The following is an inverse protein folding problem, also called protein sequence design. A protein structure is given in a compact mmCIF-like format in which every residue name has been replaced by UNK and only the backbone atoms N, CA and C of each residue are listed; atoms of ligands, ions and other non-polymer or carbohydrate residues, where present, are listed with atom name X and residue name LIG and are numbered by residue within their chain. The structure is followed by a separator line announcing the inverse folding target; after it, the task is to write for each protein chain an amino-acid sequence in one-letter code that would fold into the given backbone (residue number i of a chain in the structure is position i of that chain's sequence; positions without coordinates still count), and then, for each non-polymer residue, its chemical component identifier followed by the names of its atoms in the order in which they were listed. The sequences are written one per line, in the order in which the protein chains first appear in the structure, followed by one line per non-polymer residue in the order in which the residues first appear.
data_IF_559814583624
#
_entry.id   IF_559814583624
#
_cell.length_a   1.000
_cell.length_b   1.000
_cell.length_c   1.000
_cell.angle_alpha   90.00
_cell.angle_beta   90.00
_cell.angle_gamma   90.00
#
_symmetry.space_group_name_H-M   'P 1'
#
loop_
_entity.id
_entity.type
_entity.pdbx_description
1 polymer ?
#
# COMPACT_ATOMS: atom_id res chain seq x y z
N UNK A 1 -29.76 -6.21 24.69
CA UNK A 1 -28.52 -6.11 24.20
C UNK A 1 -28.43 -4.38 24.39
N UNK A 2 -27.54 -3.55 24.82
CA UNK A 2 -27.09 -2.43 25.29
C UNK A 2 -26.91 -1.77 24.13
N UNK A 3 -27.48 -0.68 23.28
CA UNK A 3 -27.39 0.10 21.91
C UNK A 3 -25.37 0.46 22.64
N UNK A 4 -24.81 -0.04 21.49
CA UNK A 4 -23.36 1.09 21.59
C UNK A 4 -23.22 2.63 21.39
N UNK A 5 -22.67 3.22 21.73
CA UNK A 5 -22.97 4.74 21.67
C UNK A 5 -22.43 4.72 20.26
N UNK A 6 -21.80 6.63 19.36
CA UNK A 6 -20.77 6.46 18.35
C UNK A 6 -19.51 6.45 18.73
N UNK A 7 -18.90 6.18 19.97
CA UNK A 7 -18.00 6.40 20.37
C UNK A 7 -17.10 5.01 20.86
N UNK A 8 -17.84 4.19 21.12
CA UNK A 8 -17.77 2.94 21.36
C UNK A 8 -17.69 2.03 19.97
N UNK A 9 -18.79 2.21 19.28
CA UNK A 9 -18.61 1.58 17.53
C UNK A 9 -17.16 2.66 17.20
N UNK A 10 -16.75 3.32 17.17
CA UNK A 10 -15.72 3.99 16.47
C UNK A 10 -14.36 3.47 17.11
N UNK A 11 -14.18 3.12 18.32
CA UNK A 11 -13.13 2.42 19.19
C UNK A 11 -13.10 1.01 18.79
N UNK A 12 -14.48 0.20 18.28
CA UNK A 12 -14.48 -0.93 18.09
C UNK A 12 -13.93 -1.15 16.04
N UNK A 13 -14.38 -0.19 15.75
CA UNK A 13 -14.61 -0.52 14.23
C UNK A 13 -13.63 0.29 14.01
N UNK A 14 -12.12 1.34 14.55
CA UNK A 14 -10.77 1.43 14.07
C UNK A 14 -10.41 0.63 14.68
N UNK A 15 -10.12 0.00 15.49
CA UNK A 15 -9.17 -1.05 15.85
C UNK A 15 -9.36 -2.04 15.09
N UNK A 16 -10.54 -2.72 14.61
CA UNK A 16 -10.90 -3.65 13.71
C UNK A 16 -9.97 -3.44 12.13
N UNK A 17 -10.08 -1.82 11.65
CA UNK A 17 -9.83 -1.40 10.39
C UNK A 17 -7.91 -1.22 10.86
N UNK A 18 -7.10 -1.69 11.37
CA UNK A 18 -6.15 -1.75 11.86
C UNK A 18 -5.62 -2.92 10.75
N UNK A 19 -6.09 -4.05 10.50
CA UNK A 19 -5.46 -5.09 10.49
C UNK A 19 -6.24 -4.75 8.56
N UNK A 20 -6.71 -3.75 8.50
CA UNK A 20 -6.64 -3.69 6.75
C UNK A 20 -5.57 -2.83 6.05
N UNK A 21 -5.10 -3.46 5.61
CA UNK A 21 -3.54 -2.32 5.19
C UNK A 21 -3.88 -0.99 4.22
N UNK A 22 -3.30 -0.41 4.70
CA UNK A 22 -3.40 1.13 3.93
C UNK A 22 -2.28 2.02 4.36
N UNK A 23 -1.24 1.46 5.46
CA UNK A 23 -0.19 2.14 6.06
C UNK A 23 0.60 1.00 6.92
N UNK A 24 1.77 0.93 6.76
CA UNK A 24 2.54 0.04 7.53
C UNK A 24 2.56 0.69 9.16
N UNK A 25 2.20 2.35 8.86
CA UNK A 25 2.30 3.31 10.25
C UNK A 25 1.07 3.53 10.70
N UNK A 26 -0.02 2.47 10.87
CA UNK A 26 -1.42 2.88 11.06
C UNK A 26 -1.35 2.62 12.62
N UNK A 27 -0.29 3.11 13.63
CA UNK A 27 0.02 3.27 15.45
C UNK A 27 0.80 3.66 16.09
N UNK A 28 0.27 5.08 16.22
CA UNK A 28 1.22 5.57 17.20
C UNK A 28 0.88 5.38 18.42
N UNK A 29 1.87 5.14 19.63
CA UNK A 29 1.44 4.16 20.67
C UNK A 29 0.43 4.85 21.70
N UNK A 30 -0.55 4.53 22.34
CA UNK A 30 -1.15 5.54 23.19
C UNK A 30 -0.07 6.17 23.95
N UNK A 31 -0.81 6.96 24.48
CA UNK A 31 -0.37 8.20 24.96
C UNK A 31 -1.46 8.98 25.80
N UNK A 32 -1.48 9.38 26.98
CA UNK A 32 -2.48 10.25 27.81
C UNK A 32 -1.75 10.82 28.77
N UNK A 33 -1.99 12.01 28.79
CA UNK A 33 -1.41 12.69 29.82
C UNK A 33 -2.16 13.15 31.38
N UNK A 34 -3.10 11.71 31.89
CA UNK A 34 -3.82 11.47 33.23
C UNK A 34 -2.86 11.10 34.29
N UNK A 35 -1.27 11.13 34.41
CA UNK A 35 -0.54 10.63 34.78
C UNK A 35 0.11 12.09 34.78
N UNK A 36 -0.34 13.37 34.79
CA UNK A 36 0.11 14.53 35.01
C UNK A 36 1.25 15.19 34.30
N UNK A 37 1.74 14.28 33.48
CA UNK A 37 2.71 14.66 32.35
C UNK A 37 2.46 15.16 31.03
N UNK A 38 2.87 16.05 30.80
CA UNK A 38 2.46 16.61 29.43
C UNK A 38 0.96 17.00 28.77
N UNK A 39 0.79 17.64 27.94
CA UNK A 39 -0.43 17.61 27.22
C UNK A 39 -0.81 16.96 26.45
N UNK A 40 -1.97 16.63 25.88
CA UNK A 40 -3.20 15.77 25.13
C UNK A 40 -2.74 14.22 25.49
N UNK A 41 -3.65 13.74 24.56
CA UNK A 41 -3.53 12.13 24.61
C UNK A 41 -3.76 11.69 23.48
N UNK A 42 -3.43 10.84 22.77
CA UNK A 42 -3.76 10.03 21.43
C UNK A 42 -4.25 8.77 21.73
N UNK A 43 -5.27 7.74 21.18
CA UNK A 43 -5.54 6.83 21.22
C UNK A 43 -5.16 5.73 20.28
N UNK A 44 -4.18 6.55 19.29
CA UNK A 44 -3.72 5.62 18.15
C UNK A 44 -4.44 5.30 17.03
N UNK A 45 -5.83 5.38 17.31
CA UNK A 45 -6.47 4.77 15.94
C UNK A 45 -7.18 5.77 15.11
N UNK A 46 -7.68 5.01 14.18
CA UNK A 46 -8.69 5.54 13.36
C UNK A 46 -8.46 6.90 12.18
N UNK A 47 -7.02 7.19 12.23
CA UNK A 47 -6.26 7.97 11.38
C UNK A 47 -4.99 7.48 10.45
N UNK A 48 -5.22 7.35 9.30
CA UNK A 48 -4.26 6.83 8.22
C UNK A 48 -3.75 7.35 7.77
N UNK A 49 -2.42 7.56 7.01
CA UNK A 49 -2.12 8.36 5.98
C UNK A 49 -1.47 7.74 4.68
N UNK A 50 -2.28 8.79 3.58
CA UNK A 50 -1.90 7.87 2.10
C UNK A 50 -1.00 9.07 1.85
N UNK A 51 -0.41 8.73 0.64
CA UNK A 51 -0.39 9.85 -0.41
C UNK A 51 -1.21 10.09 -1.77
N UNK A 52 -1.39 11.56 -2.09
CA UNK A 52 -1.39 11.63 -2.95
C UNK A 52 -0.80 11.08 -4.42
N UNK A 53 -1.25 11.86 -5.52
CA UNK A 53 -0.48 11.61 -6.69
C UNK A 53 0.68 12.49 -7.02
N UNK A 54 0.74 13.66 -5.99
CA UNK A 54 1.50 15.02 -5.96
C UNK A 54 2.64 14.14 -4.91
N UNK A 55 2.28 13.57 -4.29
CA UNK A 55 3.25 13.35 -3.47
C UNK A 55 3.24 13.97 -1.88
N UNK A 56 1.93 14.49 -1.95
CA UNK A 56 1.56 15.32 -0.51
C UNK A 56 0.89 13.81 0.43
N UNK A 57 1.52 14.14 1.70
CA UNK A 57 0.92 12.75 2.62
C UNK A 57 -0.73 13.44 3.20
N UNK A 58 -1.77 12.99 3.03
CA UNK A 58 -3.62 12.57 3.26
C UNK A 58 -3.72 12.29 4.26
N UNK A 59 -4.37 12.83 5.27
CA UNK A 59 -4.55 12.14 6.61
C UNK A 59 -6.53 11.59 6.20
N UNK A 60 -6.58 10.38 6.48
CA UNK A 60 -7.82 9.78 6.19
C UNK A 60 -8.55 9.45 8.16
N UNK A 61 -10.05 9.29 8.09
CA UNK A 61 -10.16 8.52 8.47
C UNK A 61 -11.13 7.02 8.23
N UNK A 62 -9.91 6.51 9.05
CA UNK A 62 -10.12 4.50 8.49
C UNK A 62 -10.55 4.24 9.52
N UNK A 63 -12.13 3.67 8.87
CA UNK A 63 -12.49 2.98 9.45
C UNK A 63 -13.51 1.72 8.93
N UNK A 64 -14.03 0.71 9.88
CA UNK A 64 -15.50 -0.10 8.80
C UNK A 64 -16.55 0.26 8.90
N UNK A 65 -17.52 0.18 8.02
CA UNK A 65 -18.73 -0.09 8.55
C UNK A 65 -19.46 -0.78 9.13
N UNK A 66 -18.74 -1.82 9.64
CA UNK A 66 -19.50 -3.17 10.29
C UNK A 66 -17.68 -4.09 10.11
N UNK A 67 -18.20 -4.40 11.61
CA UNK A 67 -16.65 -5.82 11.44
C UNK A 67 -17.65 -7.69 11.82
N UNK A 68 -19.14 -7.26 11.65
CA UNK A 68 -19.50 -8.16 11.52
C UNK A 68 -19.51 -8.57 9.98
N UNK A 69 -19.19 -10.25 9.44
CA UNK A 69 -19.19 -10.82 8.07
C UNK A 69 -19.62 -12.31 8.17
N UNK A 70 -20.15 -12.42 7.08
CA UNK A 70 -20.21 -13.96 6.91
C UNK A 70 -19.68 -15.04 6.50
N UNK A 71 -18.51 -14.37 6.12
CA UNK A 71 -17.17 -15.25 5.47
C UNK A 71 -16.49 -15.46 7.00
N UNK A 72 -15.79 -16.85 6.41
CA UNK A 72 -14.65 -17.19 7.64
C UNK A 72 -13.18 -17.54 6.97
N UNK A 73 -13.30 -16.17 6.66
CA UNK A 73 -11.40 -16.18 6.06
C UNK A 73 -10.08 -16.45 7.27
N UNK A 74 -9.91 -17.28 7.14
CA UNK A 74 -9.07 -17.90 7.71
C UNK A 74 -7.90 -16.55 8.77
N UNK A 75 -7.43 -15.93 7.75
CA UNK A 75 -6.58 -14.55 8.25
C UNK A 75 -7.58 -13.46 8.99
N UNK A 76 -8.45 -13.17 8.94
CA UNK A 76 -9.30 -12.25 9.43
C UNK A 76 -9.96 -12.50 10.46
N UNK A 77 -9.63 -11.56 11.70
CA UNK A 77 -9.85 -10.88 12.89
C UNK A 77 -11.52 -11.18 12.77
N UNK A 78 -12.31 -10.77 11.97
CA UNK A 78 -13.86 -10.12 11.74
C UNK A 78 -14.36 -11.11 10.87
N UNK A 79 -13.91 -12.79 11.00
CA UNK A 79 -14.54 -13.51 9.75
C UNK A 79 -16.07 -14.31 11.33
N UNK A 80 -16.44 -14.81 10.63
CA UNK A 80 -17.55 -15.43 11.28
C UNK A 80 -17.25 -16.37 12.32
N UNK A 81 -16.81 -16.91 12.55
CA UNK A 81 -16.44 -17.39 13.75
C UNK A 81 -15.65 -17.15 14.67
N UNK A 82 -15.28 -15.81 14.58
CA UNK A 82 -14.30 -15.25 15.58
C UNK A 82 -15.30 -14.48 16.79
N UNK A 83 -14.88 -14.65 17.62
CA UNK A 83 -14.99 -14.06 19.12
C UNK A 83 -15.17 -12.21 19.76
N UNK A 84 -14.65 -11.72 18.79
CA UNK A 84 -14.47 -10.31 18.85
C UNK A 84 -15.93 -9.77 18.69
N UNK A 85 -15.47 -8.49 19.61
CA UNK A 85 -16.81 -7.55 20.22
C UNK A 85 -17.24 -6.97 18.42
N UNK A 86 -18.46 -6.83 18.32
CA UNK A 86 -19.15 -6.95 17.03
C UNK A 86 -19.89 -5.04 17.11
N UNK A 87 -19.62 -4.87 15.98
CA UNK A 87 -20.20 -3.08 16.41
C UNK A 87 -20.61 -3.21 14.75
N UNK A 88 -21.44 -2.22 14.35
CA UNK A 88 -21.99 -1.29 13.31
C UNK A 88 -22.29 -0.01 13.10
N UNK A 89 -22.13 0.90 12.13
CA UNK A 89 -22.47 2.00 11.76
C UNK A 89 -23.83 2.27 11.23
N UNK A 90 -24.28 2.67 10.97
CA UNK A 90 -25.44 3.53 10.33
C UNK A 90 -24.48 4.45 9.35
N UNK A 91 -25.18 4.74 7.91
CA UNK A 91 -24.75 5.55 6.98
C UNK A 91 -24.49 7.01 7.24
N UNK A 92 -25.66 7.46 8.46
CA UNK A 92 -25.63 8.52 8.86
C UNK A 92 -24.76 8.55 9.83
N UNK A 93 -24.35 7.77 10.57
CA UNK A 93 -23.26 7.87 11.58
C UNK A 93 -21.69 8.07 10.92
N UNK A 94 -21.58 7.22 9.99
CA UNK A 94 -20.46 7.17 9.11
C UNK A 94 -20.47 9.03 8.13
N UNK A 95 -21.26 9.39 7.72
CA UNK A 95 -21.36 10.49 7.29
C UNK A 95 -21.39 11.68 8.47
N UNK A 96 -21.60 11.79 9.41
CA UNK A 96 -21.87 12.69 10.16
C UNK A 96 -20.25 12.74 11.45
N UNK A 97 -19.63 11.43 11.19
CA UNK A 97 -18.47 11.16 11.96
C UNK A 97 -17.55 11.87 10.41
N UNK A 98 -17.66 11.39 9.51
CA UNK A 98 -16.75 12.01 8.63
C UNK A 98 -16.49 13.45 8.33
N UNK A 99 -17.92 14.38 8.81
CA UNK A 99 -17.74 15.66 8.32
C UNK A 99 -17.39 16.34 9.83
N UNK A 100 -17.77 15.83 10.73
CA UNK A 100 -16.99 16.55 12.60
C UNK A 100 -15.56 16.19 12.80
N UNK A 101 -15.02 15.46 12.08
CA UNK A 101 -13.18 14.78 11.58
C UNK A 101 -13.16 16.19 10.88
N UNK A 102 -13.60 16.03 9.62
CA UNK A 102 -12.86 17.02 8.51
C UNK A 102 -13.15 18.64 9.13
N UNK A 103 -14.59 18.75 9.27
CA UNK A 103 -14.51 20.35 9.78
C UNK A 103 -13.91 20.67 11.41
N UNK A 104 -12.77 19.68 11.52
CA UNK A 104 -12.17 20.23 12.95
C UNK A 104 -10.25 19.85 12.15
N UNK A 105 -10.59 19.88 11.21
CA UNK A 105 -9.09 19.53 10.09
C UNK A 105 -8.37 18.29 10.94
N UNK A 106 -9.08 17.43 11.25
CA UNK A 106 -8.01 16.30 11.65
C UNK A 106 -7.89 15.39 10.49
N UNK A 107 -8.73 15.22 9.38
CA UNK A 107 -8.91 14.63 8.52
C UNK A 107 -8.85 15.05 7.11
N UNK A 108 -8.53 14.88 6.00
CA UNK A 108 -8.65 15.19 4.78
C UNK A 108 -9.52 14.39 3.44
N UNK A 109 -10.37 13.25 4.24
CA UNK A 109 -10.52 12.35 4.06
C UNK A 109 -11.53 11.26 4.45
N UNK A 110 -12.02 10.37 4.03
CA UNK A 110 -12.57 8.97 4.63
C UNK A 110 -11.61 7.52 3.38
N UNK A 111 -11.88 7.00 4.13
CA UNK A 111 -11.14 5.31 3.69
C UNK A 111 -12.19 4.69 4.76
N UNK A 112 -13.36 3.83 3.92
CA UNK A 112 -14.14 3.11 4.05
C UNK A 112 -14.16 1.72 3.79
N UNK A 113 -13.69 0.76 4.79
CA UNK A 113 -13.90 -0.89 3.83
C UNK A 113 -15.31 -1.26 4.92
N UNK A 114 -15.71 -2.14 4.94
CA UNK A 114 -16.43 -3.69 5.69
C UNK A 114 -16.21 -5.09 5.98
N UNK A 115 -16.76 -5.55 6.93
CA UNK A 115 -17.26 -6.66 6.63
C UNK A 115 -18.66 -7.18 5.93
N UNK A 116 -18.51 -8.05 5.12
CA UNK A 116 -20.13 -8.81 4.75
C UNK A 116 -20.91 -8.84 5.42
N UNK A 117 -22.05 -7.61 5.53
CA UNK A 117 -23.62 -8.00 6.43
C UNK A 117 -24.95 -8.87 5.12
N UNK A 118 -25.45 -9.50 5.39
CA UNK A 118 -26.25 -10.36 4.78
C UNK A 118 -25.89 -10.52 3.33
N UNK A 119 -25.80 -10.04 2.66
CA UNK A 119 -25.16 -9.84 1.32
C UNK A 119 -24.23 -9.08 0.48
N UNK A 120 -23.47 -9.46 -0.11
CA UNK A 120 -22.70 -8.75 -1.14
C UNK A 120 -22.96 -7.47 -1.50
N UNK A 121 -24.09 -7.44 -2.04
CA UNK A 121 -24.83 -6.51 -2.77
C UNK A 121 -25.34 -5.00 -1.52
N UNK A 122 -26.28 -5.84 -0.65
CA UNK A 122 -26.93 -5.15 0.48
C UNK A 122 -25.63 -4.32 1.58
N UNK A 123 -24.13 -5.11 1.47
CA UNK A 123 -22.86 -4.06 2.14
C UNK A 123 -22.42 -2.84 1.37
N UNK A 124 -21.92 -3.66 -0.26
CA UNK A 124 -21.94 -2.64 -1.23
C UNK A 124 -22.66 -1.37 -1.76
N UNK A 125 -24.52 -1.77 -1.39
CA UNK A 125 -24.79 -0.27 -1.46
C UNK A 125 -24.89 0.25 0.05
N UNK A 126 -24.89 0.28 1.09
CA UNK A 126 -24.58 0.95 2.23
C UNK A 126 -22.99 2.10 1.74
N UNK A 127 -21.98 0.64 1.85
CA UNK A 127 -20.74 1.82 1.13
C UNK A 127 -21.53 2.97 -0.32
N UNK A 128 -21.80 2.53 -0.80
CA UNK A 128 -21.92 3.72 -1.86
C UNK A 128 -22.92 4.76 -1.45
N UNK A 129 -24.15 4.50 -0.62
CA UNK A 129 -24.98 5.33 -0.04
C UNK A 129 -23.99 6.45 0.78
N UNK A 130 -22.77 5.87 1.88
CA UNK A 130 -21.86 6.73 2.51
C UNK A 130 -21.54 7.76 1.94
N UNK A 131 -21.17 7.30 0.11
CA UNK A 131 -19.82 8.08 -0.28
C UNK A 131 -20.96 9.26 -1.06
N UNK A 132 -22.28 8.89 -1.65
CA UNK A 132 -23.03 9.64 -2.04
C UNK A 132 -23.37 10.59 -1.67
N UNK A 133 -23.80 10.43 -0.21
CA UNK A 133 -24.46 10.78 0.59
C UNK A 133 -23.08 12.07 1.12
N UNK A 134 -22.34 11.74 1.35
CA UNK A 134 -21.35 13.19 1.47
C UNK A 134 -20.85 13.96 0.26
N UNK A 135 -20.93 13.04 -0.92
CA UNK A 135 -21.03 14.04 -2.48
C UNK A 135 -22.32 14.88 -2.54
N UNK A 136 -23.30 14.41 -2.29
CA UNK A 136 -24.84 14.95 -3.27
C UNK A 136 -25.09 15.63 -1.77
N UNK A 137 -25.30 15.29 -0.42
CA UNK A 137 -26.13 16.05 0.57
C UNK A 137 -25.40 17.16 1.22
N UNK A 138 -23.62 16.50 1.24
CA UNK A 138 -23.14 17.43 1.97
C UNK A 138 -22.40 18.18 1.68
N UNK A 139 -22.23 18.16 -0.16
CA UNK A 139 -20.97 18.67 -1.15
C UNK A 139 -19.57 18.73 -0.47
N UNK A 140 -19.94 17.25 -0.23
CA UNK A 140 -18.24 16.90 0.76
C UNK A 140 -16.83 17.04 -0.33
N UNK A 141 -15.98 17.46 -0.41
CA UNK A 141 -14.89 17.78 -1.47
C UNK A 141 -13.39 16.99 -0.99
N UNK A 142 -13.63 16.40 0.33
CA UNK A 142 -12.05 15.52 0.44
C UNK A 142 -12.34 14.02 0.07
N UNK A 143 -11.22 13.82 0.01
CA UNK A 143 -10.90 12.86 -0.45
C UNK A 143 -12.01 11.43 0.10
N UNK A 144 -12.06 10.46 -0.88
CA UNK A 144 -13.04 9.05 -0.28
C UNK A 144 -12.24 7.88 -1.91
N UNK A 145 -12.28 6.81 -0.23
CA UNK A 145 -11.34 5.59 -0.81
C UNK A 145 -12.62 5.02 -0.16
N UNK A 146 -13.11 4.01 -1.35
CA UNK A 146 -13.74 2.45 -0.73
C UNK A 146 -13.06 1.57 -1.12
N UNK A 147 -13.40 0.81 -0.53
CA UNK A 147 -13.08 -0.56 -0.58
C UNK A 147 -14.20 -1.58 -0.82
N UNK A 148 -14.42 -2.08 -1.89
CA UNK A 148 -15.60 -2.57 -3.03
C UNK A 148 -15.86 -4.18 -2.24
N UNK A 149 -16.86 -4.55 -2.74
CA UNK A 149 -16.80 -6.07 -2.57
C UNK A 149 -16.89 -6.78 -3.55
N UNK A 150 -16.04 -7.79 -3.90
CA UNK A 150 -15.41 -8.47 -5.44
C UNK A 150 -16.90 -9.20 -5.94
N UNK A 151 -17.81 -9.59 -4.94
CA UNK A 151 -18.86 -10.57 -5.05
C UNK A 151 -20.28 -9.95 -5.19
N UNK A 152 -20.57 -8.18 -5.38
CA UNK A 152 -21.34 -7.55 -5.42
C UNK A 152 -21.64 -7.04 -6.60
N UNK A 153 -23.19 -6.65 -7.19
CA UNK A 153 -23.19 -6.52 -8.37
C UNK A 153 -22.66 -5.68 -9.32
N UNK A 154 -21.91 -5.38 -10.49
CA UNK A 154 -20.93 -4.65 -11.02
C UNK A 154 -21.53 -2.87 -11.21
N UNK A 155 -22.94 -2.97 -11.16
CA UNK A 155 -23.22 -1.85 -11.32
C UNK A 155 -23.70 -1.13 -10.33
N UNK A 156 -23.11 -1.60 -8.72
CA UNK A 156 -23.07 -1.10 -7.93
C UNK A 156 -21.61 -1.18 -7.30
N UNK A 157 -20.58 -1.48 -8.09
CA UNK A 157 -18.92 -1.20 -8.24
C UNK A 157 -19.26 0.01 -8.88
N UNK A 158 -19.81 0.01 -10.02
CA UNK A 158 -19.63 1.53 -10.78
C UNK A 158 -20.54 2.64 -10.21
N UNK A 159 -21.51 2.50 -9.71
CA UNK A 159 -21.98 3.83 -8.95
C UNK A 159 -21.21 3.85 -7.74
N UNK A 160 -20.13 3.22 -7.06
CA UNK A 160 -19.15 3.67 -6.25
C UNK A 160 -18.08 4.49 -6.77
N UNK A 161 -17.54 4.18 -8.01
CA UNK A 161 -16.82 5.13 -8.47
C UNK A 161 -17.14 6.78 -9.48
N UNK A 162 -18.69 6.93 -9.70
CA UNK A 162 -18.76 8.02 -9.40
C UNK A 162 -18.78 8.97 -8.14
N UNK A 163 -18.46 8.25 -6.89
CA UNK A 163 -18.71 8.95 -5.46
C UNK A 163 -17.30 8.90 -5.18
N UNK A 164 -16.60 8.15 -5.08
CA UNK A 164 -15.13 7.45 -4.72
C UNK A 164 -14.00 8.15 -5.54
N UNK A 165 -13.07 8.59 -4.51
CA UNK A 165 -11.98 9.30 -5.82
C UNK A 165 -11.22 7.63 -5.96
N UNK A 166 -10.76 7.07 -5.29
CA UNK A 166 -10.13 5.37 -5.42
C UNK A 166 -11.27 4.49 -4.97
N UNK A 167 -10.86 3.30 -5.71
CA UNK A 167 -11.88 2.04 -5.47
C UNK A 167 -10.27 1.21 -5.26
N UNK A 168 -10.55 0.56 -4.08
CA UNK A 168 -9.65 -0.89 -4.24
C UNK A 168 -10.55 -2.30 -3.95
N UNK A 169 -9.79 -2.86 -4.74
CA UNK A 169 -10.41 -4.44 -4.64
C UNK A 169 -9.38 -5.79 -4.27
N UNK A 170 -9.40 -6.47 -3.20
CA UNK A 170 -8.50 -7.19 -2.70
C UNK A 170 -8.21 -8.23 -2.72
N UNK A 171 -7.30 -8.55 -3.78
CA UNK A 171 -6.77 -9.70 -4.16
C UNK A 171 -6.27 -10.98 -2.89
N UNK A 172 -6.47 -10.24 -2.12
CA UNK A 172 -5.98 -10.75 -0.42
C UNK A 172 -4.69 -11.66 -0.40
N UNK A 173 -4.86 -12.83 -0.93
CA UNK A 173 -3.40 -13.74 -1.38
C UNK A 173 -2.64 -13.71 -2.40
N UNK A 174 -1.27 -14.29 -2.26
CA UNK A 174 -0.64 -14.04 -4.10
C UNK A 174 -0.90 -14.93 -4.63
N UNK A 175 -1.52 -16.03 -3.98
CA UNK A 175 -1.57 -17.30 -5.03
C UNK A 175 -2.84 -17.41 -5.19
N UNK A 176 -3.45 -18.10 -5.88
CA UNK A 176 -5.04 -18.88 -5.80
C UNK A 176 -5.55 -20.34 -4.93
N UNK A 177 -4.08 -20.72 -5.15
CA UNK A 177 -4.11 -21.85 -3.49
C UNK A 177 -3.93 -21.73 -2.63
N UNK A 178 -3.06 -20.11 -2.45
CA UNK A 178 -3.83 -19.65 -0.97
C UNK A 178 -4.76 -18.67 -0.75
N UNK A 179 -5.48 -18.09 -1.79
CA UNK A 179 -6.97 -17.76 -1.45
C UNK A 179 -8.38 -19.19 -1.14
N UNK A 180 -7.88 -20.23 -2.23
CA UNK A 180 -9.01 -21.47 -1.84
C UNK A 180 -8.53 -21.77 -0.41
N UNK A 181 -7.74 -22.05 -0.09
CA UNK A 181 -7.03 -22.47 1.41
C UNK A 181 -7.04 -21.87 2.62
N UNK A 182 -7.45 -20.50 2.46
CA UNK A 182 -7.35 -19.26 3.92
C UNK A 182 -8.77 -18.53 3.33
N UNK A 183 -9.27 -18.29 2.32
CA UNK A 183 -10.37 -17.89 2.14
C UNK A 183 -11.47 -18.47 0.97
N UNK A 184 -12.47 -19.63 1.86
CA UNK A 184 -13.16 -20.60 0.70
C UNK A 184 -14.15 -19.43 0.10
N UNK A 185 -14.55 -18.79 0.88
CA UNK A 185 -15.45 -18.53 0.04
C UNK A 185 -15.48 -17.10 -1.21
N UNK A 186 -14.22 -16.68 -1.13
CA UNK A 186 -13.63 -15.93 -2.10
C UNK A 186 -13.27 -16.92 -3.39
N UNK A 187 -13.92 -15.81 -4.63
CA UNK A 187 -13.00 -16.79 -6.18
C UNK A 187 -12.34 -15.43 -6.72
N UNK A 188 -11.30 -16.06 -6.64
CA UNK A 188 -10.04 -15.69 -7.48
C UNK A 188 -10.76 -15.09 -8.91
N UNK A 189 -11.37 -15.74 -9.68
CA UNK A 189 -12.10 -15.44 -10.87
C UNK A 189 -13.19 -14.28 -10.90
N UNK A 190 -13.85 -14.13 -9.76
CA UNK A 190 -15.14 -12.90 -9.87
C UNK A 190 -14.21 -11.99 -9.14
N UNK A 191 -12.95 -11.64 -8.34
CA UNK A 191 -12.19 -11.07 -7.85
C UNK A 191 -11.24 -10.46 -9.19
N UNK A 192 -10.98 -10.60 -10.13
CA UNK A 192 -10.16 -10.79 -11.39
C UNK A 192 -10.82 -9.90 -12.27
N UNK A 193 -12.24 -10.72 -12.40
CA UNK A 193 -13.47 -9.67 -12.98
C UNK A 193 -14.16 -8.35 -12.73
N UNK A 194 -14.16 -8.33 -11.27
CA UNK A 194 -14.15 -6.97 -10.81
C UNK A 194 -13.56 -5.89 -11.29
N UNK A 195 -12.05 -6.21 -10.92
CA UNK A 195 -11.08 -5.73 -11.23
C UNK A 195 -10.76 -5.03 -12.93
N UNK A 196 -11.22 -6.18 -13.76
CA UNK A 196 -11.15 -6.02 -15.34
C UNK A 196 -12.20 -4.81 -15.91
N UNK A 197 -13.69 -5.22 -14.61
CA UNK A 197 -14.84 -3.93 -15.33
C UNK A 197 -14.45 -2.88 -14.40
N UNK A 198 -13.65 -2.69 -13.83
CA UNK A 198 -13.40 -1.26 -12.65
C UNK A 198 -12.22 -0.58 -13.56
N UNK A 199 -11.32 -1.41 -14.16
CA UNK A 199 -10.38 -0.92 -15.41
C UNK A 199 -11.04 -0.02 -16.60
N UNK A 200 -12.14 -1.03 -17.41
CA UNK A 200 -12.42 -0.46 -18.47
C UNK A 200 -13.30 0.66 -18.08
N UNK A 201 -14.17 0.68 -16.93
CA UNK A 201 -14.58 1.77 -16.35
C UNK A 201 -14.02 2.95 -16.07
N UNK A 202 -12.91 2.54 -15.63
CA UNK A 202 -11.79 4.34 -15.83
C UNK A 202 -10.97 4.36 -16.84
N UNK A 203 -10.61 3.81 -17.67
CA UNK A 203 -10.17 4.29 -19.02
C UNK A 203 -11.22 4.63 -19.68
N UNK A 204 -12.69 4.22 -20.24
CA UNK A 204 -13.91 4.36 -20.69
C UNK A 204 -13.93 6.23 -20.19
N UNK A 205 -13.48 6.08 -19.06
CA UNK A 205 -14.17 7.58 -18.50
C UNK A 205 -12.97 8.40 -18.92
N UNK A 206 -11.85 7.99 -18.62
CA UNK A 206 -10.64 8.79 -19.20
C UNK A 206 -10.65 9.44 -20.60
N UNK A 207 -11.10 8.34 -21.25
CA UNK A 207 -11.48 8.73 -22.96
C UNK A 207 -12.28 9.71 -23.32
N UNK A 208 -13.83 9.08 -22.49
CA UNK A 208 -14.94 10.38 -22.54
C UNK A 208 -15.13 11.70 -22.11
N UNK A 209 -13.86 12.15 -20.83
CA UNK A 209 -12.98 13.18 -20.89
C UNK A 209 -12.26 13.63 -21.43
N UNK A 210 -11.72 13.37 -22.54
CA UNK A 210 -10.87 14.16 -23.26
C UNK A 210 -11.65 14.73 -24.62
N UNK A 211 -13.35 14.32 -24.65
CA UNK A 211 -13.63 14.66 -25.55
C UNK A 211 -14.96 15.36 -25.10
N UNK A 212 -15.42 15.29 -23.64
CA UNK A 212 -16.58 15.70 -23.01
C UNK A 212 -15.98 16.77 -21.81
N UNK A 213 -15.97 17.66 -21.24
CA UNK A 213 -15.46 18.50 -20.32
C UNK A 213 -16.42 18.20 -18.94
N UNK A 214 -17.98 17.88 -19.61
CA UNK A 214 -19.06 17.64 -18.56
C UNK A 214 -19.31 16.26 -18.12
N UNK A 215 -18.48 15.47 -18.72
CA UNK A 215 -18.33 13.75 -18.69
C UNK A 215 -18.26 13.57 -17.12
N UNK A 216 -18.74 13.04 -15.92
CA UNK A 216 -18.49 13.00 -14.55
C UNK A 216 -17.21 12.36 -14.50
N UNK A 217 -16.65 12.97 -13.14
CA UNK A 217 -15.29 11.86 -12.82
C UNK A 217 -15.66 10.57 -12.28
N UNK A 218 -14.83 9.54 -12.68
CA UNK A 218 -15.18 8.50 -12.36
C UNK A 218 -13.75 7.96 -11.18
N UNK A 219 -13.46 7.74 -10.55
CA UNK A 219 -12.51 6.93 -9.34
C UNK A 219 -11.49 8.02 -9.90
N UNK A 220 -10.87 9.00 -10.05
CA UNK A 220 -10.27 9.76 -10.68
C UNK A 220 -8.24 9.25 -10.08
N UNK A 221 -8.21 8.64 -8.57
CA UNK A 221 -7.37 7.91 -8.29
C UNK A 221 -7.03 6.81 -8.59
N UNK A 222 -7.83 6.38 -9.40
CA UNK A 222 -7.77 4.84 -10.01
C UNK A 222 -7.81 3.94 -9.12
N UNK A 223 -7.84 2.79 -9.39
CA UNK A 223 -8.10 1.32 -8.68
C UNK A 223 -6.58 0.61 -7.61
N UNK A 224 -6.94 0.17 -6.60
CA UNK A 224 -5.66 -0.56 -6.09
C UNK A 224 -5.70 -1.75 -5.47
N UNK A 225 -5.35 -2.76 -5.03
CA UNK A 225 -5.79 -4.10 -4.02
C UNK A 225 -4.57 -3.95 -2.71
N UNK A 226 -4.75 -5.06 -2.27
CA UNK A 226 -3.93 -5.48 -1.06
C UNK A 226 -3.76 -6.94 -1.20
N UNK A 227 -2.17 -6.99 -0.49
CA UNK A 227 -1.91 -8.65 -0.44
C UNK A 227 -1.58 -8.99 0.68
N UNK A 228 -1.99 -10.23 1.12
CA UNK A 228 -1.33 -10.48 2.03
C UNK A 228 -0.18 -11.01 2.26
N UNK A 229 0.68 -10.80 3.20
CA UNK A 229 2.36 -11.23 3.25
C UNK A 229 2.64 -12.14 4.17
N UNK A 230 3.03 -13.91 3.63
CA UNK A 230 3.46 -14.63 5.21
C UNK A 230 1.83 -14.88 5.62
N UNK A 231 1.28 -14.89 5.43
CA UNK A 231 0.23 -16.01 5.92
C UNK A 231 0.27 -17.28 5.04
N UNK A 232 0.78 -17.73 4.26
CA UNK A 232 0.65 -18.69 3.03
C UNK A 232 2.13 -19.10 3.23
N UNK A 233 2.53 -20.22 2.41
CA UNK A 233 4.23 -20.04 1.77
C UNK A 233 4.56 -19.17 0.76
N UNK A 234 3.87 -18.15 0.37
CA UNK A 234 4.44 -17.74 -1.17
C UNK A 234 5.38 -17.08 -0.64
N UNK A 235 6.65 -17.14 -1.95
CA UNK A 235 7.55 -16.45 -1.62
C UNK A 235 7.82 -14.66 -1.81
N UNK A 236 8.61 -14.24 -1.48
CA UNK A 236 8.70 -12.52 -1.81
C UNK A 236 8.33 -12.58 -3.75
N UNK A 237 9.63 -13.64 -4.53
CA UNK A 237 9.30 -13.90 -6.10
C UNK A 237 8.19 -14.09 -6.32
N UNK A 238 7.22 -15.02 -6.01
CA UNK A 238 5.61 -14.89 -6.19
C UNK A 238 5.10 -13.52 -6.03
N UNK A 239 5.35 -13.42 -5.33
CA UNK A 239 4.28 -11.92 -4.47
C UNK A 239 4.73 -10.71 -5.88
N UNK A 240 5.95 -10.80 -6.35
CA UNK A 240 6.40 -9.95 -6.81
C UNK A 240 5.85 -10.29 -8.35
N UNK A 241 5.84 -11.43 -8.77
CA UNK A 241 5.84 -11.49 -9.97
C UNK A 241 4.20 -10.98 -10.13
N UNK A 242 3.06 -11.62 -9.22
CA UNK A 242 1.66 -11.35 -9.17
C UNK A 242 1.53 -9.99 -9.15
N UNK A 243 2.38 -8.80 -8.39
CA UNK A 243 1.97 -8.03 -8.12
C UNK A 243 2.29 -7.20 -9.71
N UNK A 244 3.58 -7.69 -10.55
CA UNK A 244 3.68 -7.05 -11.95
C UNK A 244 2.58 -7.55 -12.93
N UNK A 245 1.82 -8.66 -12.61
CA UNK A 245 0.97 -8.73 -13.17
C UNK A 245 -0.54 -7.75 -13.33
N UNK A 246 -0.48 -7.67 -12.10
CA UNK A 246 -2.02 -6.74 -11.25
C UNK A 246 -1.73 -5.68 -11.61
N UNK A 247 -0.35 -4.63 -12.22
CA UNK A 247 0.05 -3.88 -12.47
C UNK A 247 -0.44 -3.63 -14.01
N UNK A 248 0.17 -4.39 -14.79
CA UNK A 248 0.07 -4.56 -16.21
C UNK A 248 -1.40 -5.02 -16.63
N UNK A 249 -2.16 -6.08 -16.40
CA UNK A 249 -3.43 -6.49 -16.47
C UNK A 249 -4.48 -5.33 -15.92
N UNK A 250 -4.46 -5.16 -15.19
CA UNK A 250 -5.59 -4.26 -14.17
C UNK A 250 -5.26 -2.42 -14.01
N UNK A 251 -4.38 -1.92 -14.52
CA UNK A 251 -4.05 -0.92 -14.69
C UNK A 251 -3.96 -0.11 -13.06
N UNK A 252 -3.52 -0.89 -12.21
CA UNK A 252 -3.29 -0.45 -10.64
C UNK A 252 -2.25 0.47 -10.25
N UNK A 253 -3.15 1.48 -9.60
CA UNK A 253 -2.10 2.61 -8.80
C UNK A 253 -1.14 2.15 -7.83
N UNK A 254 -1.77 0.96 -7.31
CA UNK A 254 -1.04 0.55 -6.13
C UNK A 254 -1.38 -0.69 -5.56
N UNK A 255 -0.51 -1.55 -5.06
CA UNK A 255 -0.61 -3.07 -4.32
C UNK A 255 -0.14 -2.64 -3.12
N UNK A 256 -0.73 -3.03 -2.01
CA UNK A 256 -0.59 -2.51 -0.59
C UNK A 256 -0.03 -4.26 -0.19
N UNK A 257 1.15 -4.63 0.74
CA UNK A 257 1.51 -5.56 1.33
C UNK A 257 1.02 -5.37 2.49
N UNK A 258 0.94 -6.29 2.85
CA UNK A 258 0.19 -6.51 4.64
C UNK A 258 1.09 -7.47 5.25
N UNK A 259 1.73 -7.35 6.31
CA UNK A 259 2.65 -8.59 6.79
C UNK A 259 1.02 -9.01 7.84
N UNK A 260 1.41 -10.43 7.20
CA UNK A 260 -0.10 -10.93 8.03
C UNK A 260 0.60 -10.44 9.83
N UNK A 261 -0.67 -10.35 10.69
CA UNK A 261 -0.97 -10.35 12.06
C UNK A 261 -1.53 -11.11 12.58
N UNK A 262 -1.17 -12.23 13.63
CA UNK A 262 -1.37 -13.09 14.43
C UNK A 262 -2.80 -13.09 14.83
N UNK A 263 -4.12 -13.81 14.55
CA UNK A 263 -5.50 -12.90 15.26
C UNK A 263 -5.61 -13.83 16.65
N UNK A 264 -6.24 -13.62 17.31
CA UNK A 264 -7.07 -14.78 18.83
C UNK A 264 -7.82 -15.43 17.83
N UNK A 265 -7.73 -17.23 18.50
CA UNK A 265 -8.57 -17.90 18.11
C UNK A 265 -8.23 -18.62 16.89
N UNK A 266 -7.14 -18.37 15.95
CA UNK A 266 -6.44 -18.29 14.83
C UNK A 266 -6.76 -20.31 14.70
N UNK A 267 -6.97 -20.66 12.77
CA UNK A 267 -7.18 -21.49 12.37
C UNK A 267 -5.35 -22.32 12.84
N UNK A 268 -5.13 -23.56 12.74
CA UNK A 268 -4.16 -24.38 13.17
C UNK A 268 -3.19 -24.05 11.79
N UNK A 269 -3.97 -23.44 10.22
CA UNK A 269 -3.34 -23.78 8.67
C UNK A 269 -2.54 -22.54 9.05
N UNK A 270 -2.92 -21.17 10.07
CA UNK A 270 -1.74 -20.03 9.75
C UNK A 270 -0.67 -20.27 10.79
N UNK A 271 0.02 -19.16 10.31
CA UNK A 271 1.32 -19.40 11.19
C UNK A 271 1.19 -18.18 12.37
N UNK A 272 2.02 -19.01 13.46
CA UNK A 272 2.09 -18.73 14.82
C UNK A 272 2.61 -17.11 15.26
N UNK A 273 3.52 -17.03 14.32
CA UNK A 273 4.34 -15.60 14.22
C UNK A 273 3.94 -14.98 12.79
N UNK A 274 3.99 -13.58 13.30
CA UNK A 274 4.11 -12.38 12.08
C UNK A 274 5.31 -12.84 11.31
N UNK A 275 5.59 -12.63 9.80
CA UNK A 275 6.22 -12.46 9.62
C UNK A 275 7.39 -11.19 9.93
N UNK A 276 8.56 -10.83 9.53
CA UNK A 276 9.73 -9.77 9.90
C UNK A 276 8.99 -8.22 9.15
N UNK A 277 8.52 -7.10 10.30
CA UNK A 277 8.18 -5.92 8.98
C UNK A 277 9.25 -5.99 8.46
N UNK A 278 10.77 -6.14 8.34
CA UNK A 278 11.46 -5.20 7.41
C UNK A 278 10.75 -6.22 6.16
N UNK A 279 10.40 -7.56 6.30
CA UNK A 279 9.90 -8.30 4.97
C UNK A 279 8.84 -7.10 4.27
N UNK A 280 7.92 -6.66 4.80
CA UNK A 280 6.94 -5.71 4.12
C UNK A 280 7.78 -4.63 3.22
N UNK A 281 9.07 -4.16 4.11
CA UNK A 281 9.97 -2.94 3.54
C UNK A 281 10.22 -3.44 2.01
N UNK A 282 11.00 -4.52 2.35
CA UNK A 282 12.05 -5.10 1.19
C UNK A 282 10.81 -5.23 0.02
N UNK A 283 9.40 -5.90 0.07
CA UNK A 283 8.64 -5.72 -1.05
C UNK A 283 7.92 -4.83 -1.78
N UNK A 284 7.89 -3.24 -0.53
CA UNK A 284 7.54 -1.94 -1.01
C UNK A 284 8.80 -1.49 -1.79
N UNK A 285 10.11 -1.83 -1.31
CA UNK A 285 10.95 -1.25 -2.19
C UNK A 285 11.05 -1.97 -3.28
N UNK A 286 11.13 -3.41 -3.47
CA UNK A 286 11.10 -4.57 -4.63
C UNK A 286 9.75 -3.96 -5.82
N UNK A 287 8.42 -3.32 -5.32
CA UNK A 287 8.02 -3.00 -6.09
C UNK A 287 8.08 -1.23 -6.41
N UNK A 288 8.83 -0.64 -5.86
CA UNK A 288 9.54 0.60 -6.05
C UNK A 288 10.09 0.35 -7.56
N UNK A 289 11.26 -0.58 -7.58
CA UNK A 289 12.44 -0.74 -8.19
C UNK A 289 11.47 -1.49 -9.77
N UNK A 290 10.47 -2.04 -9.70
CA UNK A 290 9.78 -2.68 -10.80
C UNK A 290 8.72 -1.08 -11.50
N UNK A 291 7.98 -0.41 -10.36
CA UNK A 291 7.31 1.06 -11.03
C UNK A 291 7.95 2.01 -11.33
N UNK A 292 8.96 2.36 -10.82
CA UNK A 292 9.96 3.44 -11.11
C UNK A 292 11.12 3.46 -11.73
N UNK A 293 11.85 2.33 -11.41
CA UNK A 293 13.30 2.65 -11.95
C UNK A 293 13.52 1.55 -12.92
N UNK A 294 12.33 0.81 -13.56
CA UNK A 294 12.55 0.03 -15.12
C UNK A 294 13.07 -1.09 -14.79
N UNK A 295 13.20 -2.08 -13.45
CA UNK A 295 13.33 -2.98 -13.29
C UNK A 295 12.36 -4.46 -13.56
N UNK A 296 13.01 -5.08 -14.71
CA UNK A 296 12.25 -6.22 -14.63
C UNK A 296 11.50 -7.17 -13.98
N UNK A 297 10.88 -8.03 -14.15
CA UNK A 297 10.64 -9.77 -12.50
C UNK A 297 11.92 -10.53 -12.75
N UNK A 298 12.31 -10.52 -13.60
CA UNK A 298 13.69 -11.10 -13.52
C UNK A 298 14.33 -10.80 -12.97
N UNK A 299 14.85 -9.43 -13.26
CA UNK A 299 15.72 -8.86 -12.40
C UNK A 299 15.61 -8.54 -11.05
N UNK A 300 14.07 -8.27 -10.38
CA UNK A 300 13.97 -8.28 -8.96
C UNK A 300 13.76 -9.91 -8.76
N UNK A 301 13.52 -10.45 -8.66
CA UNK A 301 13.73 -12.37 -8.93
C UNK A 301 15.01 -12.59 -8.64
N UNK A 302 15.53 -12.30 -9.61
CA UNK A 302 17.77 -12.17 -9.67
C UNK A 302 18.28 -11.62 -8.28
N UNK A 303 17.63 -10.64 -7.26
CA UNK A 303 17.75 -10.11 -5.96
C UNK A 303 17.36 -10.64 -4.66
N UNK A 304 16.78 -12.01 -5.24
CA UNK A 304 16.22 -13.20 -3.74
C UNK A 304 17.31 -14.29 -3.66
N UNK A 305 17.23 -15.20 -2.48
CA UNK A 305 18.03 -16.08 -2.01
C UNK A 305 16.55 -16.64 -1.77
N UNK A 306 16.89 -18.37 -2.77
CA UNK A 306 15.69 -19.34 -2.59
C UNK A 306 14.12 -18.49 -2.61
N UNK A 307 14.26 -17.64 -3.54
CA UNK A 307 12.73 -16.54 -3.78
C UNK A 307 12.91 -15.70 -2.44
N UNK A 308 13.17 -15.59 -1.71
CA UNK A 308 12.80 -14.79 -0.71
C UNK A 308 13.84 -13.38 -0.26
N UNK A 309 13.44 -11.99 -0.66
CA UNK A 309 14.04 -11.11 -0.56
C UNK A 309 14.87 -10.80 1.04
N UNK A 310 16.34 -10.62 0.84
CA UNK A 310 17.48 -10.49 2.40
C UNK A 310 16.79 -9.37 2.76
N UNK A 311 16.83 -9.42 4.14
CA UNK A 311 16.46 -8.75 5.16
C UNK A 311 17.23 -7.86 5.27
N UNK A 312 18.60 -8.00 5.73
CA UNK A 312 19.62 -7.09 5.83
C UNK A 312 20.01 -5.74 5.04
N UNK A 313 20.39 -6.46 3.79
CA UNK A 313 20.31 -5.34 1.98
C UNK A 313 18.75 -4.60 1.36
N UNK A 314 18.92 -3.62 0.90
CA UNK A 314 18.06 -3.57 0.33
C UNK A 314 18.05 -4.32 -1.32
N UNK A 315 16.90 -4.52 -2.11
CA UNK A 315 16.76 -5.18 -2.96
C UNK A 315 17.28 -5.02 -4.06
N UNK A 316 17.36 -3.72 -4.61
CA UNK A 316 18.29 -2.73 -5.28
C UNK A 316 20.28 -3.23 -5.36
N UNK A 317 20.67 -2.64 -3.79
CA UNK A 317 21.56 -3.93 -3.66
C UNK A 317 21.76 -5.28 -3.55
N UNK A 318 21.15 -5.75 -3.33
CA UNK A 318 21.39 -7.21 -3.29
C UNK A 318 21.24 -7.90 -5.13
N UNK A 319 20.58 -6.82 -5.80
CA UNK A 319 20.43 -7.12 -7.12
C UNK A 319 22.21 -6.72 -7.80
N UNK A 320 22.74 -5.69 -7.49
CA UNK A 320 23.96 -5.26 -7.67
C UNK A 320 25.10 -6.00 -7.09
N UNK A 321 24.97 -6.82 -5.63
CA UNK A 321 25.50 -7.86 -5.42
C UNK A 321 26.01 -8.62 -6.17
N UNK A 322 25.38 -9.38 -6.51
CA UNK A 322 24.68 -10.44 -7.68
C UNK A 322 25.67 -9.90 -9.03
N UNK A 323 25.12 -9.07 -9.56
CA UNK A 323 25.43 -8.20 -11.06
C UNK A 323 26.95 -7.49 -10.61
N UNK A 324 27.84 -8.35 -10.40
CA UNK A 324 29.25 -6.86 -9.69
C UNK A 324 29.83 -7.20 -11.16
N UNK A 325 29.97 -7.84 -12.15
CA UNK A 325 30.36 -7.20 -13.81
C UNK A 325 29.62 -6.57 -14.51
N UNK A 326 28.86 -6.02 -13.80
CA UNK A 326 27.96 -4.60 -13.82
C UNK A 326 28.69 -3.21 -13.78
N UNK A 327 29.27 -3.35 -12.56
CA UNK A 327 29.51 -2.40 -12.18
C UNK A 327 31.06 -2.29 -11.99
N UNK A 328 32.25 -0.69 -11.74
CA UNK A 328 31.51 0.05 -12.02
C UNK A 328 31.03 0.73 -12.67
N UNK A 329 29.85 1.55 -12.80
CA UNK A 329 29.07 2.75 -13.69
C UNK A 329 30.22 4.02 -13.77
N UNK A 330 29.88 4.35 -15.07
CA UNK A 330 30.33 5.86 -15.40
C UNK A 330 29.24 6.75 -15.13
N UNK A 331 28.96 7.97 -14.20
CA UNK A 331 28.00 8.31 -14.05
C UNK A 331 27.97 9.52 -15.24
N UNK A 332 29.11 9.41 -15.86
CA UNK A 332 29.22 11.03 -17.14
C UNK A 332 29.05 10.03 -18.32
N UNK A 333 28.76 8.74 -18.77
CA UNK A 333 28.46 8.20 -20.02
C UNK A 333 27.48 7.43 -19.81
N UNK A 334 27.48 6.70 -18.77
CA UNK A 334 26.50 5.82 -18.77
C UNK A 334 25.16 6.11 -19.02
N UNK A 335 23.97 5.21 -19.65
CA UNK A 335 22.81 5.67 -20.36
C UNK A 335 21.51 5.83 -18.14
N UNK A 336 20.90 6.12 -18.33
CA UNK A 336 19.94 6.66 -17.56
C UNK A 336 19.23 5.27 -16.96
N UNK A 337 18.82 4.25 -17.62
CA UNK A 337 18.64 2.96 -17.21
C UNK A 337 19.84 2.33 -16.00
N UNK A 338 21.01 2.22 -16.91
CA UNK A 338 21.51 1.68 -15.79
C UNK A 338 22.20 2.80 -14.78
N UNK A 339 22.46 4.17 -14.77
CA UNK A 339 22.75 4.67 -13.62
C UNK A 339 21.43 4.54 -12.35
N UNK A 340 20.14 4.12 -12.80
CA UNK A 340 19.19 3.15 -12.10
C UNK A 340 19.01 2.67 -11.23
N UNK A 341 20.07 1.74 -11.63
CA UNK A 341 20.21 -0.05 -11.24
C UNK A 341 21.65 0.41 -9.94
N UNK A 342 22.61 1.58 -9.57
CA UNK A 342 23.53 1.56 -8.88
C UNK A 342 22.61 2.04 -7.60
N UNK A 343 23.35 1.19 -6.42
CA UNK A 343 22.77 1.10 -4.98
C UNK A 343 22.38 2.57 -4.86
N UNK A 344 21.50 3.45 -3.85
CA UNK A 344 22.06 4.51 -3.66
C UNK A 344 21.57 5.91 -4.20
N UNK A 345 21.49 5.51 -5.48
CA UNK A 345 20.88 6.61 -6.69
C UNK A 345 19.50 6.43 -6.62
N UNK A 346 18.44 7.52 -6.46
CA UNK A 346 17.06 7.37 -6.38
C UNK A 346 16.78 7.90 -8.14
N UNK A 347 15.39 8.21 -8.57
CA UNK A 347 14.80 8.56 -10.03
C UNK A 347 15.61 10.21 -10.38
N UNK A 348 14.66 10.78 -8.76
CA UNK A 348 15.46 12.07 -8.93
C UNK A 348 16.86 12.54 -8.70
N UNK A 349 17.36 11.81 -8.24
CA UNK A 349 19.15 12.00 -8.25
C UNK A 349 19.84 11.56 -9.43
N UNK A 350 19.14 10.24 -10.50
CA UNK A 350 19.43 10.35 -11.96
C UNK A 350 18.89 11.18 -12.21
N UNK A 351 17.88 11.77 -12.32
CA UNK A 351 17.44 12.39 -13.50
C UNK A 351 18.26 14.22 -12.94
N UNK A 352 18.59 14.39 -11.95
CA UNK A 352 19.77 15.95 -11.57
C UNK A 352 21.10 15.49 -12.23
N UNK A 353 21.87 14.42 -12.04
CA UNK A 353 23.02 13.70 -12.17
C UNK A 353 22.62 13.97 -14.40
N UNK A 354 22.00 13.45 -15.05
CA UNK A 354 21.89 13.29 -16.37
C UNK A 354 21.90 14.35 -16.81
N UNK A 355 21.09 15.88 -16.37
CA UNK A 355 20.74 16.90 -16.82
C UNK A 355 22.03 18.17 -16.55
N UNK A 356 23.17 17.47 -15.20
CA UNK A 356 23.86 17.85 -15.01
C UNK A 356 25.26 18.12 -15.80
N UNK A 357 25.22 16.26 -16.35
CA UNK A 357 26.47 15.89 -17.06
C UNK A 357 26.67 16.65 -18.39
N UNK A 358 25.63 17.62 -18.47
CA UNK A 358 25.64 17.79 -20.25
C UNK A 358 26.43 19.34 -20.22
N UNK A 359 26.51 19.93 -19.08
CA UNK A 359 27.28 21.36 -18.86
C UNK A 359 28.57 21.04 -18.25
N UNK A 360 29.05 19.64 -17.77
CA UNK A 360 30.48 19.69 -17.32
C UNK A 360 30.41 18.03 -16.66
N UNK A 361 31.57 17.84 -16.66
CA UNK A 361 31.98 16.31 -15.84
C UNK A 361 31.93 16.41 -14.94
N UNK A 362 31.15 15.79 -14.16
CA UNK A 362 30.65 15.08 -12.72
C UNK A 362 32.06 14.87 -11.75
N UNK A 363 32.05 14.86 -10.41
CA UNK A 363 33.11 14.18 -9.61
C UNK A 363 32.05 13.66 -8.67
N UNK A 364 32.79 13.27 -7.79
CA UNK A 364 32.23 12.69 -6.30
C UNK A 364 31.41 13.36 -5.18
N UNK A 365 32.19 14.76 -5.63
CA UNK A 365 31.44 15.80 -4.78
C UNK A 365 29.56 16.47 -5.43
N UNK A 366 29.83 15.90 -6.61
CA UNK A 366 28.54 16.25 -7.29
C UNK A 366 27.54 15.70 -6.70
N UNK A 367 27.84 14.01 -7.05
CA UNK A 367 27.03 12.63 -6.58
C UNK A 367 26.64 13.33 -4.62
N UNK A 368 27.48 13.67 -4.25
CA UNK A 368 27.29 13.94 -2.08
C UNK A 368 25.69 15.18 -2.44
N UNK A 369 26.08 16.10 -3.27
CA UNK A 369 24.89 16.67 -3.50
C UNK A 369 23.52 16.27 -3.65
N UNK A 370 23.52 14.84 -4.84
CA UNK A 370 22.11 14.41 -4.60
C UNK A 370 21.75 13.04 -4.24
N UNK A 371 22.42 13.08 -3.53
CA UNK A 371 22.11 11.46 -2.54
C UNK A 371 23.04 11.73 -1.27
N UNK A 372 22.36 11.35 0.22
CA UNK A 372 22.80 11.04 1.39
C UNK A 372 23.56 9.91 1.26
N UNK A 373 23.70 8.74 0.53
CA UNK A 373 23.89 7.67 0.28
C UNK A 373 25.70 7.21 -0.59
N UNK A 374 26.19 8.24 -0.28
CA UNK A 374 27.81 8.11 -0.96
C UNK A 374 28.70 6.95 -0.75
N UNK A 375 29.06 6.99 0.88
CA UNK A 375 29.28 5.34 1.15
C UNK A 375 28.93 4.97 0.15
N UNK A 376 27.50 4.42 0.04
CA UNK A 376 26.82 2.78 -0.74
C UNK A 376 26.98 3.10 -1.88
N UNK A 377 26.95 4.30 -2.64
CA UNK A 377 27.17 4.21 -3.77
C UNK A 377 28.36 3.88 -4.31
N UNK A 378 29.97 4.54 -3.85
CA UNK A 378 31.24 4.69 -4.29
C UNK A 378 31.51 3.50 -4.83
N UNK A 379 31.46 1.95 -4.17
CA UNK A 379 32.02 1.00 -5.04
C UNK A 379 31.28 0.83 -6.11
N UNK A 380 30.29 1.73 -6.43
CA UNK A 380 29.38 0.85 -7.97
C UNK A 380 29.54 1.94 -8.98
N UNK A 381 30.59 3.14 -8.89
CA UNK A 381 30.22 4.33 -9.77
C UNK A 381 31.58 5.05 -10.02
N UNK A 382 32.27 5.25 -10.88
CA UNK A 382 33.21 5.84 -11.76
C UNK A 382 32.64 7.44 -11.65
N UNK A 383 33.53 7.86 -11.20
CA UNK A 383 33.24 9.85 -11.60
C UNK A 383 34.24 10.15 -11.98
N UNK A 384 34.67 12.05 -12.43
CA UNK A 384 35.74 12.52 -13.00
C UNK A 384 36.90 12.56 -12.11
N UNK A 385 36.75 12.17 -10.59
CA UNK A 385 37.70 12.38 -9.91
C UNK A 385 37.77 11.11 -8.51
N UNK A 386 37.44 9.96 -9.35
CA UNK A 386 36.34 8.82 -8.72
C UNK A 386 36.47 7.64 -9.16
N UNK A 387 37.47 6.85 -8.62
CA UNK A 387 37.21 5.10 -9.61
C UNK A 387 37.42 4.12 -7.89
N UNK A 388 36.23 3.12 -7.93
CA UNK A 388 36.73 2.13 -6.59
C UNK A 388 37.75 1.57 -6.92
N UNK A 389 38.61 1.38 -6.23
CA UNK A 389 39.74 0.48 -6.16
C UNK A 389 38.79 -1.08 -5.67
N UNK A 390 40.03 -1.81 -6.52
CA UNK A 390 39.57 -3.14 -6.56
C UNK A 390 39.58 -4.30 -5.53
N UNK A 391 40.03 -3.43 -4.28
CA UNK A 391 40.65 -4.25 -3.24
C UNK A 391 39.14 -3.52 -1.95
N UNK A 392 38.57 -2.74 -2.78
CA UNK A 392 37.47 -2.39 -1.77
C UNK A 392 36.45 -3.31 -1.46
N UNK A 393 36.71 -4.30 0.02
CA UNK A 393 35.62 -5.09 0.18
C UNK A 393 34.31 -4.59 -0.02
N UNK A 394 33.81 -5.26 -1.30
CA UNK A 394 32.18 -4.55 -1.38
C UNK A 394 31.06 -4.80 -0.63
N UNK A 395 31.31 -5.60 0.48
CA UNK A 395 30.29 -5.76 1.64
C UNK A 395 29.32 -4.58 1.84
N UNK A 396 28.41 -3.92 1.40
CA UNK A 396 28.03 -2.48 2.60
C UNK A 396 28.19 -3.03 3.99
N UNK A 397 28.37 -2.02 4.79
CA UNK A 397 28.62 -2.12 6.31
C UNK A 397 26.97 -2.24 6.27
N UNK A 398 26.83 -3.16 6.87
CA UNK A 398 25.08 -3.92 7.57
C UNK A 398 24.83 -2.57 7.82
N UNK A 399 24.29 -1.58 7.85
CA UNK A 399 23.38 -0.71 8.66
C UNK A 399 22.92 -1.58 9.60
N UNK A 400 23.00 -1.13 10.93
CA UNK A 400 22.29 -2.33 11.77
C UNK A 400 20.81 -1.78 11.95
N UNK A 401 19.49 -2.55 11.27
CA UNK A 401 18.44 -2.39 11.27
C UNK A 401 18.36 -1.59 12.53
N UNK A 402 17.84 -0.33 12.46
CA UNK A 402 17.18 0.52 13.13
C UNK A 402 15.63 0.58 13.70
N UNK A 403 15.74 -0.22 14.72
CA UNK A 403 14.14 -0.94 14.77
C UNK A 403 13.36 0.79 15.74
N UNK A 404 12.31 0.82 14.82
CA UNK A 404 12.04 2.22 15.79
C UNK A 404 12.54 3.62 14.59
N UNK A 405 12.21 4.37 13.50
CA UNK A 405 12.21 5.45 13.24
C UNK A 405 11.55 5.35 11.86
N UNK A 406 10.47 5.20 11.11
CA UNK A 406 9.81 5.85 10.43
C UNK A 406 8.65 6.51 10.08
N UNK A 407 9.72 8.13 10.37
CA UNK A 407 8.51 9.16 9.95
C UNK A 407 9.19 9.44 8.53
#
# INVERSE_FOLDING_TARGET
VAQLDTREKLAILADAAKYDASCASSGTAKRNSKDGKGLGSTEGMGICHSYAPDGRCISLLKILLTNSCIFDCHYCINRRSSNVRRARFTVEEVVRLTLAFYKRNYIEGLFLSSGIIASPDYTMEQLVRVARDLRQVHDFRGYIHLKTIPDADPALVEAAGLYADRLSINVELPTDAGLVALAPEKNALRIRGAMTGLKTAIDDNKDARKHYRSAPKFAPAGQSTQMIVGADAATDSAIVATSASLYDRFGLRRVYYSAFSPIPDASAVLPLKSPPLIREHRLYQADWLLRFYGFSVPEVQAATDDGALPLDIDPKTAWALKHRDSFPVDINTAPRERLLRVPGLGVKSVNALVRARRQRRLGLADLARVTRGIDKLRPFVVAADWRPDDRLDLRPKTARPVQGELF
#
